data_IF_957792932682
#
_entry.id   IF_957792932682
#
_cell.length_a   1.000
_cell.length_b   1.000
_cell.length_c   1.000
_cell.angle_alpha   90.00
_cell.angle_beta   90.00
_cell.angle_gamma   90.00
#
_symmetry.space_group_name_H-M   'P 1'
#
loop_
_entity.id
_entity.type
_entity.pdbx_description
1 polymer ?
#
# COMPACT_ATOMS: atom_id res chain seq x y z
N UNK A 1 26.82 15.89 -28.45
CA UNK A 1 28.05 15.36 -27.71
C UNK A 1 27.29 14.52 -26.55
N UNK A 2 27.46 12.82 -27.20
CA UNK A 2 28.36 11.94 -26.19
C UNK A 2 27.78 11.54 -25.09
N UNK A 3 27.17 10.26 -25.51
CA UNK A 3 26.79 9.49 -24.28
C UNK A 3 27.73 9.43 -23.41
N UNK A 4 26.94 9.15 -22.19
CA UNK A 4 27.00 8.02 -21.08
C UNK A 4 26.10 8.05 -20.03
N UNK A 5 25.38 6.46 -20.92
CA UNK A 5 24.63 5.63 -20.04
C UNK A 5 25.47 4.92 -19.03
N UNK A 6 25.17 4.91 -17.53
CA UNK A 6 25.53 3.28 -16.60
C UNK A 6 24.73 2.41 -16.67
N UNK A 7 25.26 1.47 -17.17
CA UNK A 7 24.37 0.51 -16.98
C UNK A 7 24.86 -0.03 -15.49
N UNK A 8 24.04 -0.69 -14.56
CA UNK A 8 24.45 -1.35 -13.57
C UNK A 8 23.42 -2.87 -13.78
N UNK A 9 23.40 -3.59 -14.44
CA UNK A 9 22.76 -5.27 -14.05
C UNK A 9 24.19 -6.06 -14.46
N UNK A 10 24.41 -6.27 -13.02
CA UNK A 10 24.75 -8.05 -12.97
C UNK A 10 25.22 -8.14 -11.52
N UNK A 11 24.55 -9.71 -11.23
CA UNK A 11 25.30 -10.14 -10.52
C UNK A 11 25.45 -10.59 -8.84
N UNK A 12 24.20 -11.21 -8.16
CA UNK A 12 24.74 -11.65 -6.70
C UNK A 12 24.03 -13.03 -6.41
N UNK A 13 24.69 -13.39 -7.36
CA UNK A 13 24.29 -15.24 -6.58
C UNK A 13 25.52 -15.45 -6.78
N UNK A 14 26.20 -16.49 -5.87
CA UNK A 14 27.54 -17.11 -5.21
C UNK A 14 28.41 -15.72 -4.69
N UNK A 15 28.82 -16.25 -3.39
CA UNK A 15 29.73 -16.91 -2.79
C UNK A 15 29.80 -17.25 -1.38
N UNK A 16 28.69 -18.39 -1.45
CA UNK A 16 29.35 -18.92 0.37
C UNK A 16 30.50 -19.92 0.14
N UNK A 17 31.50 -19.45 0.02
CA UNK A 17 33.12 -20.33 0.33
C UNK A 17 33.95 -19.84 1.28
N UNK A 18 33.63 -20.93 2.32
CA UNK A 18 34.70 -20.87 3.47
C UNK A 18 35.89 -20.48 3.38
N UNK A 19 36.73 -19.71 2.75
CA UNK A 19 37.99 -19.67 2.58
C UNK A 19 38.95 -19.58 4.18
N UNK A 20 39.34 -21.22 3.94
CA UNK A 20 39.98 -21.18 5.21
C UNK A 20 41.48 -20.68 5.22
N UNK A 21 42.27 -18.85 5.14
CA UNK A 21 43.37 -18.91 5.20
C UNK A 21 43.73 -19.64 6.32
N UNK A 22 44.84 -20.27 6.20
CA UNK A 22 46.02 -21.13 6.77
C UNK A 22 46.83 -19.98 6.04
N UNK A 23 47.50 -19.05 7.65
CA UNK A 23 48.74 -18.26 7.91
C UNK A 23 49.18 -18.98 8.88
N UNK A 24 50.09 -20.46 8.27
CA UNK A 24 50.97 -20.58 9.16
C UNK A 24 52.18 -20.15 8.98
N UNK A 25 52.44 -19.46 10.16
CA UNK A 25 54.06 -19.38 10.25
C UNK A 25 54.72 -20.01 11.30
N UNK A 26 55.44 -20.53 10.68
CA UNK A 26 56.46 -21.08 10.73
C UNK A 26 57.98 -20.34 11.97
N UNK A 27 57.31 -20.93 13.56
CA UNK A 27 58.62 -20.72 14.20
C UNK A 27 59.80 -21.15 13.91
N UNK A 28 60.65 -20.46 13.44
CA UNK A 28 62.61 -20.65 12.72
C UNK A 28 63.03 -19.38 13.68
N UNK A 29 63.63 -20.14 14.49
CA UNK A 29 64.34 -18.66 15.51
C UNK A 29 65.54 -18.87 15.02
N UNK A 30 65.47 -17.23 14.16
CA UNK A 30 66.85 -17.10 13.69
C UNK A 30 67.50 -15.95 14.80
N UNK A 31 69.07 -16.44 14.98
CA UNK A 31 69.02 -15.58 16.31
C UNK A 31 70.06 -14.76 14.85
N UNK A 32 69.92 -13.28 15.39
CA UNK A 32 71.02 -12.32 14.68
C UNK A 32 70.96 -11.40 15.35
N UNK A 33 72.44 -10.87 16.20
CA UNK A 33 73.04 -10.08 17.19
C UNK A 33 72.91 -8.66 16.15
N UNK A 34 72.68 -7.47 16.65
CA UNK A 34 72.98 -6.56 17.08
C UNK A 34 72.72 -5.10 17.21
N UNK A 35 72.87 -4.05 18.08
CA UNK A 35 72.52 -2.74 18.40
C UNK A 35 71.56 -2.21 19.49
N UNK A 36 71.19 -1.21 20.19
CA UNK A 36 72.87 -0.56 20.63
C UNK A 36 72.41 -0.08 22.11
N UNK A 37 73.56 0.41 22.66
CA UNK A 37 74.10 0.78 24.02
C UNK A 37 73.13 1.95 24.13
N UNK A 38 72.14 1.30 25.36
CA UNK A 38 71.46 2.34 25.76
C UNK A 38 72.41 2.47 26.97
N UNK A 39 72.64 3.65 27.77
CA UNK A 39 73.60 4.00 29.02
C UNK A 39 72.05 4.50 29.58
N UNK A 40 71.89 3.26 30.56
CA UNK A 40 70.77 4.26 31.89
C UNK A 40 71.96 4.17 33.09
N UNK A 41 72.29 4.81 33.49
CA UNK A 41 72.98 5.17 34.89
C UNK A 41 72.09 5.19 35.76
N UNK A 42 71.28 4.83 36.25
CA UNK A 42 71.11 5.42 37.78
C UNK A 42 71.13 4.76 39.38
N UNK A 43 72.08 5.14 39.85
CA UNK A 43 72.52 5.16 41.25
C UNK A 43 71.40 5.19 42.25
N UNK A 44 71.41 4.05 43.07
CA UNK A 44 70.98 4.24 44.26
C UNK A 44 71.36 2.43 45.14
N UNK A 45 72.46 2.47 45.43
CA UNK A 45 73.02 1.20 46.05
C UNK A 45 73.22 1.99 47.71
N UNK A 46 71.63 1.89 47.75
CA UNK A 46 71.65 1.84 49.56
C UNK A 46 72.09 0.47 50.24
N UNK A 47 73.45 0.98 50.69
CA UNK A 47 74.72 0.28 51.52
C UNK A 47 73.58 -0.87 52.91
N UNK A 48 73.66 -2.19 52.30
CA UNK A 48 73.94 -2.68 53.70
C UNK A 48 75.21 -3.88 53.20
N UNK A 49 75.81 -3.40 54.52
CA UNK A 49 77.54 -3.71 54.63
C UNK A 49 77.34 -5.18 55.51
N UNK A 50 76.90 -5.94 54.75
CA UNK A 50 77.93 -7.33 54.88
C UNK A 50 78.20 -8.32 53.86
N UNK A 51 79.66 -8.21 53.31
CA UNK A 51 80.49 -9.40 52.78
C UNK A 51 81.45 -8.89 53.48
N UNK A 52 81.89 -10.12 53.96
CA UNK A 52 83.08 -10.63 54.27
C UNK A 52 83.96 -10.74 53.38
N UNK A 53 85.17 -10.68 52.49
CA UNK A 53 86.18 -11.48 51.83
C UNK A 53 85.69 -12.55 51.09
N UNK A 54 85.69 -11.78 49.70
CA UNK A 54 86.28 -12.78 48.49
C UNK A 54 86.62 -12.15 47.90
N UNK A 55 88.16 -12.56 46.97
CA UNK A 55 88.66 -12.11 45.33
C UNK A 55 87.62 -12.20 44.24
N UNK A 56 87.90 -11.17 43.69
CA UNK A 56 87.29 -10.83 42.47
C UNK A 56 87.00 -11.87 41.41
N UNK A 57 85.87 -12.38 41.37
CA UNK A 57 84.68 -13.69 40.37
C UNK A 57 85.33 -13.40 39.09
N UNK A 58 85.50 -14.26 38.46
CA UNK A 58 85.91 -13.85 36.61
C UNK A 58 83.86 -13.84 36.48
N UNK A 59 84.39 -12.82 34.69
CA UNK A 59 82.79 -12.54 34.47
C UNK A 59 81.64 -13.97 33.83
N UNK A 60 82.73 -14.64 33.68
CA UNK A 60 82.19 -16.35 33.87
C UNK A 60 81.22 -16.92 34.91
N UNK A 61 81.80 -16.58 36.13
CA UNK A 61 81.80 -17.08 37.68
C UNK A 61 80.21 -16.02 37.52
N UNK A 62 80.68 -14.89 37.89
CA UNK A 62 79.32 -13.84 38.12
C UNK A 62 78.10 -14.40 37.05
N UNK A 63 78.75 -14.61 36.17
CA UNK A 63 77.27 -14.65 35.06
C UNK A 63 76.61 -16.34 35.45
N UNK A 64 77.14 -17.59 35.66
CA UNK A 64 76.81 -18.83 36.57
C UNK A 64 76.43 -18.26 37.79
N UNK A 65 76.50 -17.80 38.53
CA UNK A 65 76.12 -16.94 39.98
C UNK A 65 75.06 -16.30 39.97
N UNK A 66 75.03 -15.35 38.76
CA UNK A 66 73.54 -15.39 38.40
C UNK A 66 72.47 -16.27 37.80
N UNK A 67 72.80 -17.13 37.00
CA UNK A 67 72.22 -18.77 36.29
C UNK A 67 71.66 -19.39 37.58
N UNK A 68 72.80 -19.56 38.08
CA UNK A 68 71.91 -20.51 39.37
C UNK A 68 71.28 -19.43 40.44
N UNK A 69 71.91 -18.17 40.64
CA UNK A 69 70.38 -17.92 41.64
C UNK A 69 69.31 -18.05 40.89
N UNK A 70 68.89 -17.49 39.31
CA UNK A 70 67.62 -17.74 38.42
C UNK A 70 67.24 -19.27 38.38
N UNK A 71 67.70 -20.10 38.29
CA UNK A 71 66.96 -21.35 38.38
C UNK A 71 66.96 -21.89 40.06
N UNK A 72 67.48 -21.55 40.83
CA UNK A 72 66.92 -21.43 42.22
C UNK A 72 65.17 -20.73 42.91
N UNK A 73 65.41 -19.48 41.97
CA UNK A 73 64.29 -18.82 42.12
C UNK A 73 63.07 -19.66 41.23
N UNK A 74 63.53 -20.01 39.81
CA UNK A 74 62.19 -21.17 39.29
C UNK A 74 62.50 -22.53 39.96
N UNK A 75 63.01 -22.97 40.69
CA UNK A 75 62.80 -24.21 41.34
C UNK A 75 62.14 -24.10 42.59
N UNK A 76 62.12 -22.91 43.42
CA UNK A 76 60.99 -22.61 44.08
C UNK A 76 59.98 -22.35 43.78
N UNK A 77 59.98 -21.26 42.41
CA UNK A 77 58.45 -20.98 41.64
C UNK A 77 57.60 -22.05 41.33
N UNK A 78 58.43 -23.40 41.01
CA UNK A 78 57.65 -24.74 40.87
C UNK A 78 57.08 -25.56 41.60
N UNK A 79 58.19 -25.65 43.25
CA UNK A 79 58.01 -26.18 44.40
C UNK A 79 56.47 -25.27 45.01
N UNK A 80 56.60 -24.14 44.82
CA UNK A 80 55.44 -23.29 45.33
C UNK A 80 53.84 -23.75 45.08
N UNK A 81 52.73 -23.40 46.00
CA UNK A 81 51.35 -23.66 45.05
C UNK A 81 51.23 -22.56 44.23
N UNK A 82 50.61 -23.54 43.25
CA UNK A 82 49.75 -22.33 42.11
C UNK A 82 49.09 -21.56 42.75
N UNK A 83 49.11 -20.00 41.94
CA UNK A 83 48.21 -19.06 42.34
C UNK A 83 46.68 -19.53 41.69
N UNK A 84 46.32 -18.88 42.23
CA UNK A 84 44.39 -19.59 42.45
C UNK A 84 44.11 -18.99 40.78
N UNK A 85 44.50 -18.08 39.66
CA UNK A 85 44.26 -18.18 38.43
C UNK A 85 44.50 -19.43 37.45
N UNK A 86 45.84 -19.99 37.99
CA UNK A 86 45.99 -21.23 37.74
C UNK A 86 45.47 -22.61 37.93
N UNK A 87 44.64 -22.32 39.01
CA UNK A 87 44.15 -23.90 39.52
C UNK A 87 42.45 -23.91 38.97
N UNK A 88 41.89 -24.73 38.19
CA UNK A 88 40.79 -25.07 38.04
C UNK A 88 39.60 -24.97 39.15
N UNK A 89 38.61 -24.81 38.66
CA UNK A 89 37.08 -24.76 40.25
C UNK A 89 37.62 -23.76 40.85
N UNK A 90 38.38 -23.26 41.02
CA UNK A 90 38.39 -22.26 42.62
C UNK A 90 36.95 -21.31 43.24
N UNK A 91 37.33 -22.03 44.39
CA UNK A 91 36.03 -21.13 44.96
C UNK A 91 36.60 -19.45 45.65
N UNK A 92 35.40 -18.76 45.74
CA UNK A 92 35.16 -17.71 46.10
C UNK A 92 36.36 -17.43 47.78
N UNK A 93 36.72 -18.40 48.35
CA UNK A 93 37.45 -18.67 49.52
C UNK A 93 38.93 -18.84 49.38
N UNK A 94 39.21 -19.30 48.25
CA UNK A 94 40.76 -19.63 47.84
C UNK A 94 41.46 -18.49 46.58
N UNK A 95 40.36 -17.55 46.82
CA UNK A 95 40.85 -16.06 46.17
C UNK A 95 40.92 -15.06 46.96
N UNK A 96 41.51 -13.92 47.01
CA UNK A 96 41.58 -12.96 47.72
C UNK A 96 40.24 -12.08 47.60
N UNK A 97 39.93 -11.32 48.20
CA UNK A 97 38.60 -10.97 47.77
C UNK A 97 38.92 -9.34 46.98
N UNK A 98 37.41 -9.73 45.72
CA UNK A 98 37.40 -8.23 44.93
C UNK A 98 38.74 -8.73 43.80
N UNK A 99 39.74 -9.93 43.69
CA UNK A 99 40.33 -10.16 42.29
C UNK A 99 39.97 -10.41 41.28
N UNK A 100 38.69 -10.80 41.43
CA UNK A 100 37.98 -10.74 39.71
C UNK A 100 37.46 -9.79 39.21
N UNK A 101 37.44 -8.44 40.05
CA UNK A 101 37.40 -6.92 39.03
C UNK A 101 38.59 -6.40 38.67
N UNK A 102 39.99 -7.28 39.05
CA UNK A 102 41.07 -7.11 38.55
C UNK A 102 41.55 -7.92 37.23
N UNK A 103 40.93 -9.26 36.98
CA UNK A 103 41.13 -10.21 35.77
C UNK A 103 39.89 -10.35 35.01
N UNK A 104 40.72 -9.61 33.42
CA UNK A 104 39.67 -9.93 32.30
C UNK A 104 39.38 -11.39 31.84
N UNK A 105 38.19 -11.72 32.49
CA UNK A 105 37.95 -13.22 32.12
C UNK A 105 36.92 -13.32 31.17
N UNK A 106 36.71 -14.18 29.86
CA UNK A 106 35.92 -14.14 28.80
C UNK A 106 34.57 -15.61 29.69
N UNK A 107 33.48 -15.14 29.91
CA UNK A 107 32.64 -15.76 29.71
C UNK A 107 31.50 -15.53 29.06
N UNK A 108 30.34 -17.01 28.84
CA UNK A 108 29.63 -16.83 27.69
C UNK A 108 28.04 -15.73 28.75
N UNK A 109 27.08 -15.63 28.35
CA UNK A 109 26.04 -14.78 28.77
C UNK A 109 25.04 -15.40 27.82
N UNK A 110 24.00 -16.03 28.88
CA UNK A 110 23.31 -16.47 28.14
C UNK A 110 21.86 -16.06 27.83
N UNK A 111 21.76 -14.61 27.82
CA UNK A 111 20.40 -14.11 27.38
C UNK A 111 20.97 -12.97 26.21
N UNK A 112 20.35 -12.47 25.50
CA UNK A 112 20.88 -11.02 24.81
C UNK A 112 20.50 -9.76 25.27
N UNK A 113 21.22 -8.97 25.77
CA UNK A 113 21.23 -7.89 26.59
C UNK A 113 20.06 -6.81 25.56
N UNK A 114 19.23 -6.11 26.39
CA UNK A 114 18.35 -4.65 26.06
C UNK A 114 19.16 -3.87 25.23
N UNK A 115 18.69 -3.77 23.90
CA UNK A 115 19.28 -2.81 23.42
C UNK A 115 19.32 -1.42 23.89
N UNK A 116 20.32 -0.84 23.87
CA UNK A 116 20.20 0.65 24.56
C UNK A 116 19.76 1.73 23.97
N UNK A 117 19.10 2.65 23.98
CA UNK A 117 18.31 3.13 22.88
C UNK A 117 19.24 4.47 23.11
N UNK A 118 20.10 4.43 21.84
CA UNK A 118 20.78 5.42 21.46
C UNK A 118 20.20 7.11 20.52
N UNK A 119 20.86 7.75 20.65
CA UNK A 119 20.75 8.78 19.54
C UNK A 119 20.30 8.35 17.69
N UNK A 120 21.75 7.45 17.14
CA UNK A 120 21.34 6.72 15.94
C UNK A 120 20.22 5.97 15.98
N UNK A 121 19.84 4.87 17.10
CA UNK A 121 18.43 4.13 16.70
C UNK A 121 16.94 5.23 16.56
N UNK A 122 17.00 6.55 17.60
CA UNK A 122 16.11 6.60 17.32
C UNK A 122 16.04 8.04 15.89
N UNK A 123 17.03 8.21 15.20
CA UNK A 123 17.14 8.93 14.45
C UNK A 123 16.62 8.35 12.89
N UNK A 124 17.41 6.89 13.39
CA UNK A 124 16.69 5.56 12.23
C UNK A 124 15.31 5.19 11.88
N UNK A 125 14.64 5.13 13.08
CA UNK A 125 13.48 5.11 13.72
C UNK A 125 12.76 6.29 13.34
N UNK A 126 12.92 7.28 13.51
CA UNK A 126 12.32 8.89 12.70
C UNK A 126 12.33 8.44 11.08
N UNK A 127 13.49 7.93 10.38
CA UNK A 127 13.77 7.69 9.17
C UNK A 127 12.27 7.28 8.59
N UNK A 128 12.32 6.23 8.99
CA UNK A 128 11.30 5.26 8.92
C UNK A 128 10.07 5.65 9.09
N UNK A 129 9.72 6.22 10.09
CA UNK A 129 7.98 7.14 10.07
C UNK A 129 8.12 8.06 9.30
N UNK A 130 8.51 8.81 9.11
CA UNK A 130 8.80 9.84 8.06
C UNK A 130 8.33 9.41 6.35
N UNK A 131 9.05 8.52 6.05
CA UNK A 131 8.92 7.25 5.09
C UNK A 131 8.07 6.48 4.78
N UNK A 132 7.77 5.88 5.85
CA UNK A 132 5.68 5.53 6.01
C UNK A 132 5.08 6.98 5.76
N UNK A 133 4.82 7.60 6.54
CA UNK A 133 3.72 8.61 6.63
C UNK A 133 4.20 9.21 5.20
N UNK A 134 4.92 9.68 4.49
CA UNK A 134 5.17 9.94 3.12
C UNK A 134 4.23 9.11 2.24
N UNK A 135 4.70 8.07 2.34
CA UNK A 135 3.99 6.83 1.40
C UNK A 135 2.60 5.99 2.13
N UNK A 136 2.02 6.67 2.65
CA UNK A 136 0.58 6.82 3.30
C UNK A 136 0.44 5.16 3.74
N UNK A 137 1.88 4.70 4.25
CA UNK A 137 1.63 3.32 4.00
C UNK A 137 1.48 3.04 6.03
N UNK A 138 0.13 2.79 6.46
CA UNK A 138 -0.17 2.58 7.30
C UNK A 138 -0.83 1.39 7.67
N UNK A 139 -0.45 0.58 8.91
CA UNK A 139 -1.03 -0.59 9.37
C UNK A 139 -2.31 -0.74 9.90
N UNK A 140 -2.93 0.29 9.99
CA UNK A 140 -4.28 0.52 10.87
C UNK A 140 -5.55 -0.81 10.15
N UNK A 141 -6.17 -1.02 11.37
CA UNK A 141 -7.35 -2.06 11.07
C UNK A 141 -8.35 -0.77 10.10
N UNK A 142 -8.73 -1.91 8.94
CA UNK A 142 -9.96 -1.19 8.32
C UNK A 142 -11.44 -1.20 9.12
N UNK A 143 -11.98 -0.34 8.96
CA UNK A 143 -13.30 -0.86 9.82
C UNK A 143 -14.28 -1.70 8.50
N UNK A 144 -14.60 -2.55 9.43
CA UNK A 144 -15.67 -3.55 8.55
C UNK A 144 -17.19 -2.80 8.26
N UNK A 145 -17.30 -1.87 6.85
CA UNK A 145 -19.05 -1.45 6.53
C UNK A 145 -19.41 -2.51 6.03
N UNK A 146 -20.64 -2.23 6.97
CA UNK A 146 -21.46 -3.22 6.64
C UNK A 146 -21.61 -2.81 4.93
N UNK A 147 -22.12 -3.55 3.87
CA UNK A 147 -22.72 -3.34 2.89
C UNK A 147 -23.67 -2.96 2.51
N UNK A 148 -23.64 -1.28 1.83
CA UNK A 148 -24.96 -0.06 2.16
C UNK A 148 -25.60 -0.59 0.97
N UNK A 149 -26.74 -1.47 1.24
CA UNK A 149 -27.93 -2.13 0.11
C UNK A 149 -28.19 -0.98 -0.91
N UNK A 150 -27.77 -0.33 -2.15
CA UNK A 150 -28.67 0.71 -2.53
C UNK A 150 -29.88 0.19 -3.28
N UNK A 151 -31.12 0.53 -3.50
CA UNK A 151 -31.58 0.35 -3.51
C UNK A 151 -32.07 0.53 -5.58
N UNK A 152 -30.92 0.99 -5.72
CA UNK A 152 -30.61 0.99 -7.26
C UNK A 152 -29.72 -0.20 -7.83
N UNK A 153 -28.29 -0.63 -6.82
CA UNK A 153 -28.03 -1.59 -7.17
C UNK A 153 -28.20 -3.06 -8.19
N UNK A 154 -29.72 -3.21 -7.32
CA UNK A 154 -30.69 -4.32 -8.19
C UNK A 154 -31.03 -3.85 -9.04
N UNK A 155 -30.52 -2.75 -10.05
CA UNK A 155 -31.04 -2.57 -10.93
C UNK A 155 -29.80 -3.34 -12.26
N UNK A 156 -30.47 -4.83 -12.03
CA UNK A 156 -28.69 -5.56 -12.96
C UNK A 156 -29.10 -4.62 -14.16
N UNK A 157 -27.84 -4.78 -14.85
CA UNK A 157 -27.36 -4.38 -15.94
C UNK A 157 -28.16 -5.23 -16.72
N UNK A 158 -28.11 -5.04 -17.82
CA UNK A 158 -29.10 -6.11 -18.95
C UNK A 158 -28.08 -6.50 -19.71
N UNK A 159 -27.69 -7.94 -19.04
CA UNK A 159 -26.55 -8.93 -19.80
C UNK A 159 -27.66 -9.12 -21.05
N UNK A 160 -26.61 -8.63 -22.33
CA UNK A 160 -27.54 -9.26 -23.66
C UNK A 160 -26.47 -10.96 -23.68
N UNK A 161 -27.32 -11.71 -23.78
CA UNK A 161 -27.18 -13.05 -24.22
C UNK A 161 -26.19 -12.80 -25.77
N UNK A 162 -24.77 -13.83 -25.48
CA UNK A 162 -24.35 -13.37 -26.67
C UNK A 162 -23.98 -14.93 -27.45
N UNK A 163 -25.06 -15.89 -26.92
CA UNK A 163 -25.30 -17.14 -27.61
C UNK A 163 -26.71 -16.76 -29.22
N UNK A 164 -26.44 -17.59 -30.08
CA UNK A 164 -27.45 -17.34 -31.14
C UNK A 164 -28.67 -17.33 -30.50
N UNK A 165 -29.70 -16.67 -31.07
CA UNK A 165 -30.98 -16.83 -30.79
C UNK A 165 -31.38 -18.74 -31.12
N UNK A 166 -32.42 -18.88 -30.20
CA UNK A 166 -32.77 -20.09 -30.54
C UNK A 166 -34.19 -20.12 -31.16
N UNK A 167 -34.90 -18.86 -31.41
CA UNK A 167 -36.19 -18.77 -32.28
C UNK A 167 -35.84 -17.71 -33.58
N UNK A 168 -36.66 -17.83 -34.23
CA UNK A 168 -36.55 -16.98 -35.54
C UNK A 168 -37.25 -15.40 -35.43
N UNK A 169 -36.61 -14.62 -36.38
CA UNK A 169 -37.20 -13.42 -36.25
C UNK A 169 -38.73 -13.40 -36.60
N UNK A 170 -39.74 -13.91 -36.67
CA UNK A 170 -41.11 -13.99 -36.88
C UNK A 170 -41.84 -14.83 -35.64
N UNK A 171 -41.25 -15.01 -35.07
CA UNK A 171 -41.23 -15.87 -33.89
C UNK A 171 -41.53 -14.47 -32.43
N UNK A 172 -40.20 -14.10 -33.22
CA UNK A 172 -39.83 -13.01 -31.66
C UNK A 172 -40.86 -11.96 -32.40
N UNK A 173 -40.99 -11.53 -32.96
CA UNK A 173 -42.10 -10.63 -33.45
C UNK A 173 -43.79 -11.00 -33.39
N UNK A 174 -43.99 -12.77 -33.08
CA UNK A 174 -45.28 -13.24 -32.58
C UNK A 174 -45.42 -12.95 -30.98
N UNK A 175 -43.85 -13.53 -30.34
CA UNK A 175 -44.07 -13.41 -29.04
C UNK A 175 -44.08 -11.92 -28.15
N UNK A 176 -43.67 -11.07 -29.29
CA UNK A 176 -43.66 -9.76 -29.03
C UNK A 176 -44.93 -8.86 -28.64
N UNK A 177 -45.60 -9.06 -30.20
CA UNK A 177 -47.32 -8.40 -30.29
C UNK A 177 -47.51 -9.02 -28.57
N UNK A 178 -47.55 -10.94 -28.65
CA UNK A 178 -48.86 -10.85 -27.80
C UNK A 178 -48.64 -10.62 -26.31
N UNK A 179 -46.87 -10.34 -25.94
CA UNK A 179 -46.56 -9.95 -24.56
C UNK A 179 -46.99 -8.22 -24.76
N UNK A 180 -46.69 -7.10 -25.66
CA UNK A 180 -47.31 -5.92 -25.64
C UNK A 180 -49.23 -6.12 -25.51
N UNK A 181 -49.97 -7.03 -26.16
CA UNK A 181 -51.30 -7.46 -25.86
C UNK A 181 -51.90 -7.47 -24.56
N UNK A 182 -50.60 -8.01 -23.92
CA UNK A 182 -50.78 -8.73 -22.73
C UNK A 182 -51.25 -7.93 -21.58
N UNK A 183 -49.87 -6.85 -21.70
CA UNK A 183 -48.84 -5.49 -21.63
C UNK A 183 -50.39 -4.56 -21.27
N UNK A 184 -50.50 -4.10 -22.33
CA UNK A 184 -52.17 -3.60 -22.65
C UNK A 184 -53.08 -3.78 -21.73
N UNK A 185 -53.19 -4.86 -21.47
CA UNK A 185 -54.53 -5.58 -20.83
C UNK A 185 -54.14 -5.70 -19.32
N UNK A 186 -52.78 -5.42 -18.99
CA UNK A 186 -52.10 -5.44 -17.63
C UNK A 186 -52.42 -4.23 -17.20
N UNK A 187 -52.15 -3.30 -17.66
CA UNK A 187 -51.73 -2.06 -17.89
C UNK A 187 -52.88 -1.02 -17.20
N UNK A 188 -54.15 -1.94 -18.15
CA UNK A 188 -55.49 -1.15 -17.85
C UNK A 188 -55.78 -1.37 -16.15
N UNK A 189 -55.27 -2.50 -15.65
CA UNK A 189 -55.49 -2.84 -14.52
C UNK A 189 -54.26 -2.67 -12.56
N UNK A 190 -53.08 -2.42 -13.65
CA UNK A 190 -52.05 -1.58 -12.69
C UNK A 190 -51.05 -0.65 -13.26
N UNK A 191 -51.04 0.88 -12.56
CA UNK A 191 -50.22 1.56 -12.87
C UNK A 191 -48.85 1.34 -12.44
N UNK A 192 -47.80 0.37 -12.80
CA UNK A 192 -46.44 0.31 -12.05
C UNK A 192 -45.66 -0.13 -13.18
N UNK A 193 -45.35 0.74 -14.70
CA UNK A 193 -44.44 -0.01 -15.30
C UNK A 193 -43.14 0.02 -15.44
N UNK A 194 -42.69 -1.11 -13.99
CA UNK A 194 -41.36 -1.30 -13.84
C UNK A 194 -40.76 -2.47 -13.18
N UNK A 195 -41.26 -3.49 -14.38
CA UNK A 195 -40.31 -4.76 -14.35
C UNK A 195 -40.68 -5.73 -15.55
N UNK A 196 -39.20 -5.34 -16.56
CA UNK A 196 -39.88 -6.58 -17.61
C UNK A 196 -38.94 -7.64 -17.07
N UNK A 197 -40.11 -8.49 -17.33
CA UNK A 197 -39.42 -10.27 -16.71
C UNK A 197 -38.59 -10.95 -17.77
N UNK A 198 -37.42 -10.79 -18.04
CA UNK A 198 -36.47 -11.35 -18.80
C UNK A 198 -36.60 -13.42 -18.37
N UNK A 199 -35.91 -14.02 -18.97
CA UNK A 199 -35.47 -15.64 -18.93
C UNK A 199 -35.12 -16.27 -17.78
N UNK A 200 -34.69 -15.20 -16.39
CA UNK A 200 -34.11 -15.93 -15.30
C UNK A 200 -35.68 -16.06 -14.35
N UNK A 201 -36.90 -15.89 -15.17
CA UNK A 201 -37.94 -16.35 -14.47
C UNK A 201 -37.67 -17.76 -13.78
N UNK A 202 -37.41 -18.49 -14.53
CA UNK A 202 -36.77 -20.16 -13.71
C UNK A 202 -35.86 -19.95 -12.52
N UNK A 203 -34.35 -19.25 -12.70
CA UNK A 203 -33.72 -19.16 -11.54
C UNK A 203 -34.25 -18.37 -10.58
N UNK A 204 -35.41 -17.22 -10.29
CA UNK A 204 -35.65 -16.80 -9.53
C UNK A 204 -37.01 -17.77 -8.86
N UNK A 205 -37.85 -18.24 -9.92
CA UNK A 205 -38.90 -19.45 -9.05
C UNK A 205 -37.86 -20.49 -8.45
N UNK A 206 -37.03 -20.68 -8.62
CA UNK A 206 -36.13 -21.96 -7.89
C UNK A 206 -35.81 -21.55 -6.36
N UNK A 207 -34.79 -19.93 -6.33
CA UNK A 207 -34.17 -19.31 -5.49
C UNK A 207 -35.65 -18.55 -4.58
N UNK A 208 -36.75 -18.14 -5.56
CA UNK A 208 -38.33 -18.36 -4.26
C UNK A 208 -38.81 -19.41 -3.27
N UNK A 209 -38.81 -20.47 -4.55
CA UNK A 209 -39.46 -21.96 -4.06
C UNK A 209 -38.32 -22.33 -2.86
N UNK A 210 -37.03 -21.98 -2.90
CA UNK A 210 -35.69 -22.05 -1.87
C UNK A 210 -35.86 -21.39 -0.62
N UNK A 211 -36.72 -19.86 -1.10
CA UNK A 211 -36.93 -19.34 0.22
C UNK A 211 -38.29 -19.62 0.83
N UNK A 212 -39.26 -20.17 0.27
CA UNK A 212 -39.89 -20.74 0.86
C UNK A 212 -40.09 -21.90 1.98
N UNK A 213 -39.58 -22.86 0.85
CA UNK A 213 -38.97 -23.87 1.67
C UNK A 213 -38.02 -23.63 3.20
N UNK A 214 -37.17 -22.37 2.73
CA UNK A 214 -35.96 -22.05 4.01
C UNK A 214 -37.37 -21.27 4.93
N UNK A 215 -37.97 -20.65 5.15
CA UNK A 215 -39.19 -20.24 5.64
C UNK A 215 -39.66 -21.06 6.31
N UNK A 216 -39.97 -21.86 5.64
CA UNK A 216 -41.31 -23.56 6.55
C UNK A 216 -40.02 -23.71 7.39
N UNK A 217 -38.90 -24.27 7.29
CA UNK A 217 -38.44 -25.18 7.94
C UNK A 217 -37.39 -24.51 9.68
N UNK A 218 -37.72 -23.23 9.05
CA UNK A 218 -37.09 -22.38 10.02
C UNK A 218 -37.89 -21.86 10.84
N UNK A 219 -39.13 -21.47 10.63
CA UNK A 219 -40.56 -21.56 11.20
C UNK A 219 -40.66 -22.57 12.26
N UNK A 220 -40.28 -24.12 11.66
CA UNK A 220 -40.33 -25.17 12.40
C UNK A 220 -39.26 -25.08 13.24
N UNK A 221 -38.01 -24.84 13.28
CA UNK A 221 -36.81 -25.11 14.22
C UNK A 221 -37.04 -24.08 15.10
N UNK A 222 -37.57 -22.42 14.88
CA UNK A 222 -37.89 -21.75 15.72
C UNK A 222 -38.99 -22.24 16.68
N UNK A 223 -39.92 -23.18 16.40
CA UNK A 223 -40.85 -23.58 17.33
C UNK A 223 -40.36 -24.38 17.90
N UNK A 224 -39.49 -25.48 17.75
CA UNK A 224 -38.93 -26.52 18.08
C UNK A 224 -37.43 -26.52 19.53
N UNK A 225 -37.41 -24.74 18.80
CA UNK A 225 -36.66 -24.52 20.19
C UNK A 225 -36.91 -23.36 20.89
N UNK A 226 -38.49 -23.21 21.29
CA UNK A 226 -39.07 -22.52 22.17
C UNK A 226 -39.01 -20.79 22.07
N UNK A 227 -38.71 -20.97 20.50
CA UNK A 227 -38.10 -19.07 20.10
C UNK A 227 -36.78 -18.76 20.73
N UNK A 228 -36.37 -19.75 21.65
CA UNK A 228 -34.72 -19.17 22.27
C UNK A 228 -33.36 -19.01 20.70
N UNK A 229 -33.56 -18.89 19.89
CA UNK A 229 -33.00 -19.03 18.80
C UNK A 229 -32.59 -17.26 18.73
N UNK A 230 -31.11 -17.13 17.91
CA UNK A 230 -30.54 -16.33 17.48
C UNK A 230 -31.18 -15.08 16.15
N UNK A 231 -32.16 -14.05 16.31
CA UNK A 231 -32.94 -13.22 15.57
C UNK A 231 -32.21 -13.21 14.36
N UNK A 232 -32.83 -13.52 13.01
CA UNK A 232 -32.67 -13.05 11.85
C UNK A 232 -31.64 -12.06 11.45
N UNK A 233 -30.66 -11.95 10.32
CA UNK A 233 -30.17 -10.67 10.31
C UNK A 233 -30.89 -9.74 9.77
N UNK A 234 -31.09 -8.20 9.67
CA UNK A 234 -31.72 -7.24 9.03
C UNK A 234 -31.72 -7.36 7.98
N UNK A 235 -32.50 -7.80 7.02
CA UNK A 235 -32.75 -7.62 5.28
C UNK A 235 -33.24 -6.54 5.18
N UNK A 236 -32.88 -5.27 4.64
CA UNK A 236 -33.35 -3.64 3.91
C UNK A 236 -34.62 -4.14 3.65
N UNK A 237 -35.67 -4.36 4.30
CA UNK A 237 -37.00 -3.98 3.58
C UNK A 237 -37.47 -2.69 2.79
N UNK A 238 -37.62 -2.22 1.65
CA UNK A 238 -38.27 -1.48 1.18
C UNK A 238 -39.84 -1.62 1.49
N UNK A 239 -40.59 -0.05 2.09
CA UNK A 239 -41.98 -0.70 2.35
C UNK A 239 -42.39 0.98 1.76
N UNK A 240 -43.22 0.59 0.90
CA UNK A 240 -43.98 1.77 0.11
C UNK A 240 -45.11 1.81 0.83
N UNK A 241 -45.15 3.66 1.38
CA UNK A 241 -46.29 3.70 2.43
C UNK A 241 -47.58 4.86 1.18
N UNK A 242 -48.49 4.62 1.03
CA UNK A 242 -49.55 5.54 0.46
C UNK A 242 -50.01 6.22 1.21
N UNK A 243 -50.27 7.90 0.49
CA UNK A 243 -50.50 8.47 1.81
C UNK A 243 -52.70 8.78 2.07
N UNK A 244 -52.87 7.51 2.51
CA UNK A 244 -54.08 7.32 3.28
C UNK A 244 -54.13 7.66 4.52
N UNK A 245 -55.82 8.06 4.99
CA UNK A 245 -56.13 8.46 6.24
C UNK A 245 -55.93 7.14 7.23
N UNK A 246 -55.27 7.18 8.36
CA UNK A 246 -55.15 6.25 9.28
C UNK A 246 -56.29 5.41 9.54
N UNK A 247 -57.51 6.30 9.90
CA UNK A 247 -58.99 5.11 9.83
C UNK A 247 -58.86 4.03 8.93
N UNK A 248 -58.32 4.47 8.06
CA UNK A 248 -58.02 2.40 7.15
C UNK A 248 -57.00 1.76 6.73
N UNK A 249 -56.70 1.87 7.93
CA UNK A 249 -55.41 1.03 8.29
C UNK A 249 -55.71 0.40 9.85
N UNK A 250 -57.19 1.03 10.61
CA UNK A 250 -56.92 0.79 11.74
C UNK A 250 -58.55 -0.35 11.51
N UNK A 251 -58.19 -1.42 12.39
CA UNK A 251 -59.53 -2.63 12.50
C UNK A 251 -61.10 -1.34 12.37
N UNK A 252 -61.83 -2.38 12.17
CA UNK A 252 -63.43 -2.05 11.64
C UNK A 252 -63.90 -2.01 13.24
N UNK A 253 -63.77 -0.54 13.84
CA UNK A 253 -64.31 -0.48 15.32
C UNK A 253 -65.20 0.97 15.08
N UNK A 254 -66.54 0.63 16.05
CA UNK A 254 -67.27 2.02 15.76
C UNK A 254 -66.78 3.13 16.26
N UNK A 255 -65.69 2.95 16.91
CA UNK A 255 -64.72 4.55 17.68
C UNK A 255 -63.37 4.44 17.14
N UNK A 256 -63.65 5.81 16.39
CA UNK A 256 -61.92 6.01 15.42
C UNK A 256 -60.98 6.95 16.65
N UNK A 257 -60.26 6.35 16.66
CA UNK A 257 -58.85 6.76 17.42
C UNK A 257 -58.54 7.94 17.12
N UNK A 258 -57.89 8.42 15.63
CA UNK A 258 -57.20 9.20 14.81
C UNK A 258 -57.69 9.46 13.51
N UNK A 259 -57.75 10.88 13.35
CA UNK A 259 -58.29 11.40 12.23
C UNK A 259 -56.75 11.82 11.24
N UNK A 260 -56.03 11.67 11.35
CA UNK A 260 -54.42 11.73 10.98
C UNK A 260 -54.36 11.18 9.79
N UNK A 261 -53.55 11.83 8.49
CA UNK A 261 -53.12 11.01 7.68
C UNK A 261 -51.91 9.72 7.77
N UNK A 262 -51.32 8.84 7.15
CA UNK A 262 -50.35 8.21 7.32
C UNK A 262 -48.60 8.71 6.71
N UNK A 263 -48.89 9.77 5.98
CA UNK A 263 -47.77 10.23 5.57
C UNK A 263 -47.63 11.56 6.47
N UNK A 264 -46.56 11.72 6.64
CA UNK A 264 -45.71 13.22 7.35
C UNK A 264 -46.07 14.53 6.42
N UNK A 265 -45.86 15.13 6.88
CA UNK A 265 -46.04 16.87 6.39
C UNK A 265 -44.69 16.76 5.65
N UNK A 266 -43.73 16.61 6.30
CA UNK A 266 -42.37 16.96 5.96
C UNK A 266 -42.16 15.31 4.21
N UNK A 267 -42.96 14.53 4.50
CA UNK A 267 -42.38 13.26 3.53
C UNK A 267 -43.18 13.58 2.46
N UNK A 268 -44.62 14.64 3.15
CA UNK A 268 -45.44 15.16 1.48
C UNK A 268 -44.85 16.27 1.10
N UNK A 269 -44.15 16.92 2.10
CA UNK A 269 -43.27 18.17 0.97
C UNK A 269 -42.09 18.29 1.97
N UNK A 270 -40.64 18.28 1.22
CA UNK A 270 -39.48 18.38 2.04
C UNK A 270 -39.58 19.83 2.43
N UNK A 271 -39.11 20.05 3.55
CA UNK A 271 -38.69 21.39 4.84
C UNK A 271 -38.06 21.75 3.70
N UNK A 272 -38.77 23.03 3.38
CA UNK A 272 -37.90 24.61 2.87
C UNK A 272 -37.08 24.81 4.06
N UNK A 273 -35.22 24.55 4.03
CA UNK A 273 -34.60 25.25 4.88
C UNK A 273 -33.65 26.56 4.97
N UNK A 274 -35.05 27.84 5.58
CA UNK A 274 -35.07 28.98 5.46
C UNK A 274 -35.65 29.35 4.35
N UNK A 275 -35.51 30.82 4.43
CA UNK A 275 -36.53 31.87 3.28
C UNK A 275 -35.82 31.08 1.94
N UNK A 276 -36.66 30.99 0.89
CA UNK A 276 -36.68 31.12 -0.13
C UNK A 276 -35.97 31.94 -0.77
N UNK A 277 -35.32 32.61 -1.22
CA UNK A 277 -34.22 33.58 -1.74
C UNK A 277 -34.02 33.76 -3.23
N UNK A 278 -34.25 34.39 -4.14
CA UNK A 278 -34.01 34.43 -5.48
C UNK A 278 -32.65 34.74 -5.53
N UNK A 279 -32.09 34.82 -7.04
CA UNK A 279 -30.50 35.02 -7.38
C UNK A 279 -30.36 36.85 -7.22
N UNK A 280 -31.61 36.98 -7.72
CA UNK A 280 -31.34 38.86 -7.30
C UNK A 280 -31.27 39.11 -6.08
N UNK A 281 -31.82 38.67 -5.08
CA UNK A 281 -32.08 39.16 -3.55
C UNK A 281 -31.44 38.39 -2.53
N UNK A 282 -30.45 37.64 -3.13
CA UNK A 282 -29.47 37.15 -2.14
C UNK A 282 -28.22 38.21 -1.55
N UNK A 283 -27.88 38.69 -1.06
CA UNK A 283 -27.03 39.68 -0.70
C UNK A 283 -25.43 38.72 -1.22
N UNK A 284 -24.43 39.63 -1.05
CA UNK A 284 -22.75 39.34 -1.50
C UNK A 284 -22.66 37.80 -0.18
N UNK A 285 -23.56 37.97 0.69
CA UNK A 285 -22.63 37.53 1.83
C UNK A 285 -23.18 35.96 1.72
N UNK A 286 -24.69 36.14 1.37
CA UNK A 286 -25.15 34.87 1.58
C UNK A 286 -24.97 34.29 0.26
N UNK A 287 -23.87 34.56 -1.31
CA UNK A 287 -23.89 34.20 -2.01
C UNK A 287 -22.55 33.17 -1.65
N UNK A 288 -21.57 34.19 -1.01
CA UNK A 288 -20.63 33.67 -0.71
C UNK A 288 -20.51 32.45 0.53
N UNK A 289 -21.27 32.28 1.09
CA UNK A 289 -21.87 31.42 2.51
C UNK A 289 -22.66 29.76 1.26
N UNK A 290 -23.32 30.21 0.27
CA UNK A 290 -23.69 29.18 -0.55
C UNK A 290 -22.65 28.44 -1.22
N UNK A 291 -21.53 29.39 -2.10
CA UNK A 291 -20.08 28.91 -2.37
C UNK A 291 -19.37 28.22 -1.34
N UNK A 292 -19.64 28.24 -0.47
CA UNK A 292 -18.44 27.51 0.60
C UNK A 292 -19.22 26.37 0.28
N UNK A 293 -20.44 26.33 1.18
CA UNK A 293 -21.35 24.91 1.16
C UNK A 293 -21.40 23.93 0.25
N UNK A 294 -20.98 24.41 -1.49
CA UNK A 294 -21.34 24.20 -2.45
C UNK A 294 -19.53 23.30 -2.56
N UNK A 295 -18.64 24.02 -2.44
CA UNK A 295 -17.27 23.67 -2.33
C UNK A 295 -16.92 22.68 -1.13
N UNK A 296 -17.57 22.61 -0.15
CA UNK A 296 -17.47 21.70 1.23
C UNK A 296 -17.93 20.55 0.31
N UNK A 297 -19.31 20.28 -0.37
CA UNK A 297 -20.03 18.91 -0.72
C UNK A 297 -19.11 18.64 -1.71
N UNK A 298 -18.42 19.17 -2.80
CA UNK A 298 -17.77 19.14 -3.81
C UNK A 298 -16.38 18.31 -3.00
N UNK A 299 -15.97 19.08 -2.03
CA UNK A 299 -14.41 18.50 -1.57
C UNK A 299 -15.16 16.83 -0.49
N UNK A 300 -15.92 16.71 -0.15
CA UNK A 300 -16.71 15.21 0.08
C UNK A 300 -16.51 14.32 -0.70
N UNK A 301 -17.22 14.72 -2.04
CA UNK A 301 -17.89 13.70 -2.90
C UNK A 301 -16.61 13.29 -3.78
N UNK A 302 -15.74 14.29 -4.10
CA UNK A 302 -14.37 14.01 -4.22
C UNK A 302 -13.49 13.05 -3.74
N UNK A 303 -13.53 13.37 -2.37
CA UNK A 303 -12.97 12.47 -1.15
C UNK A 303 -13.18 11.13 -1.45
N UNK A 304 -14.46 11.07 -1.48
CA UNK A 304 -15.34 10.13 -1.40
C UNK A 304 -14.75 8.94 -2.96
N UNK A 305 -14.64 9.95 -3.91
CA UNK A 305 -14.47 9.40 -5.29
C UNK A 305 -13.11 8.59 -5.36
N UNK A 306 -12.03 9.20 -4.37
CA UNK A 306 -10.89 9.39 -4.43
C UNK A 306 -10.67 7.83 -3.67
N UNK A 307 -11.43 7.69 -2.67
CA UNK A 307 -11.05 6.49 -1.42
C UNK A 307 -11.58 4.96 -2.25
N UNK A 308 -12.75 5.29 -2.82
CA UNK A 308 -13.47 4.37 -3.82
C UNK A 308 -12.43 4.06 -5.10
N UNK A 309 -11.52 4.71 -5.35
CA UNK A 309 -10.76 4.36 -6.39
C UNK A 309 -9.48 3.62 -5.81
N UNK A 310 -8.79 4.00 -4.68
CA UNK A 310 -7.46 3.99 -4.51
C UNK A 310 -8.25 2.29 -3.35
N UNK A 311 -9.63 2.01 -3.14
CA UNK A 311 -9.93 1.13 -2.30
C UNK A 311 -9.98 -0.28 -3.54
N UNK A 312 -10.18 0.30 -5.11
CA UNK A 312 -10.68 -0.78 -5.98
C UNK A 312 -8.94 -1.30 -6.59
N UNK A 313 -8.13 -0.18 -6.91
CA UNK A 313 -6.64 -0.24 -7.17
C UNK A 313 -6.33 -1.21 -6.01
N UNK A 314 -6.43 -1.26 -4.86
CA UNK A 314 -5.92 -1.88 -3.76
C UNK A 314 -6.44 -3.23 -4.10
N UNK A 315 -7.66 -3.55 -4.29
CA UNK A 315 -8.51 -4.91 -4.65
C UNK A 315 -7.71 -5.39 -5.62
N UNK A 316 -7.25 -4.72 -6.92
CA UNK A 316 -7.32 -5.41 -8.19
C UNK A 316 -5.40 -4.82 -8.70
N UNK A 317 -4.62 -5.58 -7.73
CA UNK A 317 -2.94 -5.45 -7.92
C UNK A 317 -2.36 -5.31 -9.26
N UNK A 318 -2.99 -6.28 -9.84
CA UNK A 318 -2.23 -7.07 -11.31
C UNK A 318 -2.96 -5.76 -12.55
N UNK A 319 -5.12 -5.89 -12.74
CA UNK A 319 -5.51 -5.79 -13.95
C UNK A 319 -5.94 -4.20 -14.13
N UNK A 320 -5.95 -3.51 -12.34
CA UNK A 320 -6.45 -1.91 -12.46
C UNK A 320 -5.80 -0.76 -12.00
N UNK A 321 -4.38 -1.06 -12.02
CA UNK A 321 -3.50 0.07 -11.42
C UNK A 321 -3.61 1.16 -12.50
N UNK A 322 -3.61 2.93 -12.10
CA UNK A 322 -2.88 3.63 -12.56
C UNK A 322 -1.75 3.22 -13.35
N UNK A 323 -0.39 2.60 -13.19
CA UNK A 323 0.32 2.01 -13.31
C UNK A 323 0.17 1.05 -15.00
N UNK A 324 -0.86 0.39 -14.30
CA UNK A 324 -0.74 -0.97 -15.45
C UNK A 324 -1.36 -0.12 -16.69
N UNK A 325 -2.65 1.12 -16.72
CA UNK A 325 -2.53 1.64 -18.07
C UNK A 325 -1.70 2.13 -18.40
N UNK A 326 -1.07 3.00 -17.51
CA UNK A 326 0.56 3.41 -17.56
C UNK A 326 1.47 2.76 -18.48
N UNK A 327 1.50 1.88 -18.19
CA UNK A 327 2.61 0.78 -18.83
C UNK A 327 2.23 0.06 -19.77
N UNK A 328 0.63 0.21 -20.26
CA UNK A 328 -0.18 -0.48 -21.58
C UNK A 328 -0.05 0.81 -22.81
N UNK A 329 -0.04 2.06 -22.09
CA UNK A 329 0.56 3.11 -23.10
C UNK A 329 1.97 3.19 -23.52
N UNK A 330 2.47 3.18 -22.51
CA UNK A 330 4.36 2.90 -22.86
C UNK A 330 4.62 2.08 -23.65
N UNK A 331 3.50 0.68 -23.55
CA UNK A 331 3.73 -0.50 -24.18
C UNK A 331 3.53 -0.43 -25.83
N UNK A 332 2.27 0.55 -26.03
CA UNK A 332 1.63 0.76 -26.71
C UNK A 332 2.35 1.92 -27.70
N UNK A 333 3.01 2.73 -26.97
CA UNK A 333 3.67 3.98 -27.54
C UNK A 333 5.19 3.42 -27.88
N UNK A 334 6.05 1.97 -27.86
CA UNK A 334 7.23 1.18 -27.87
C UNK A 334 6.82 0.55 -29.33
N UNK A 335 5.58 -0.27 -29.17
CA UNK A 335 5.24 -0.89 -30.25
C UNK A 335 4.81 0.18 -31.73
N UNK A 336 4.53 1.40 -31.39
CA UNK A 336 4.45 2.38 -32.74
C UNK A 336 5.89 3.07 -32.94
N UNK A 337 6.71 2.99 -31.57
CA UNK A 337 8.40 3.03 -32.20
C UNK A 337 9.02 2.03 -32.90
N UNK A 338 8.36 0.86 -32.50
CA UNK A 338 8.57 -0.02 -33.53
C UNK A 338 7.86 -0.62 -34.74
N UNK A 339 7.13 0.29 -35.07
CA UNK A 339 6.69 -0.23 -36.53
C UNK A 339 5.59 -0.95 -36.60
N UNK A 340 5.16 -1.76 -35.72
CA UNK A 340 4.38 -2.95 -35.65
C UNK A 340 2.97 -2.21 -35.35
N UNK A 341 2.44 -1.20 -34.86
CA UNK A 341 1.03 -0.84 -34.61
C UNK A 341 1.45 0.76 -35.02
N UNK A 342 0.33 1.28 -35.37
CA UNK A 342 -0.41 2.90 -36.06
C UNK A 342 -1.21 3.20 -35.14
N UNK A 343 -0.91 3.85 -33.96
CA UNK A 343 -2.08 4.56 -32.91
C UNK A 343 -3.01 5.69 -33.46
N UNK A 344 -3.88 5.32 -34.03
CA UNK A 344 -4.88 6.48 -34.58
C UNK A 344 -4.71 7.28 -32.90
N UNK A 345 -4.08 8.27 -33.35
CA UNK A 345 -4.36 9.53 -32.27
C UNK A 345 -5.44 10.50 -32.78
N UNK A 346 -6.66 10.38 -32.13
CA UNK A 346 -8.01 10.97 -31.57
C UNK A 346 -7.31 11.63 -30.98
N UNK A 347 -7.23 13.05 -31.25
CA UNK A 347 -6.58 14.10 -30.57
C UNK A 347 -7.77 14.44 -29.90
N UNK A 348 -9.05 14.35 -29.52
CA UNK A 348 -10.03 14.35 -28.54
C UNK A 348 -9.78 13.77 -27.45
N UNK A 349 -8.93 13.88 -26.64
CA UNK A 349 -8.77 13.32 -25.55
C UNK A 349 -9.33 14.76 -24.70
N UNK A 350 -10.45 13.59 -23.32
CA UNK A 350 -11.27 13.84 -22.72
C UNK A 350 -11.83 15.52 -22.43
N UNK A 351 -12.96 15.96 -22.46
CA UNK A 351 -13.22 16.97 -21.82
C UNK A 351 -12.71 17.78 -20.99
N UNK A 352 -12.19 18.93 -21.33
CA UNK A 352 -11.22 20.01 -20.65
C UNK A 352 -12.06 20.29 -19.63
N UNK A 353 -10.92 20.15 -18.10
CA UNK A 353 -11.62 20.42 -16.93
C UNK A 353 -11.82 21.61 -16.65
N UNK A 354 -11.71 22.27 -17.16
CA UNK A 354 -11.09 23.75 -17.00
C UNK A 354 -11.79 24.84 -18.38
N UNK A 355 -12.47 25.98 -18.44
CA UNK A 355 -12.51 27.03 -19.25
C UNK A 355 -11.44 27.76 -19.81
N UNK A 356 -10.60 27.88 -19.11
CA UNK A 356 -9.48 28.42 -19.70
C UNK A 356 -8.20 27.38 -20.64
N UNK A 357 -8.63 25.53 -19.97
CA UNK A 357 -8.04 24.94 -21.09
C UNK A 357 -8.57 24.60 -22.58
N UNK A 358 -10.22 24.22 -21.74
CA UNK A 358 -11.05 24.56 -23.51
C UNK A 358 -10.31 25.65 -24.21
N UNK A 359 -10.27 27.42 -23.91
CA UNK A 359 -10.06 28.25 -24.91
C UNK A 359 -8.91 27.71 -25.44
N UNK A 360 -7.62 27.39 -24.60
CA UNK A 360 -6.26 27.41 -24.91
C UNK A 360 -6.36 25.93 -26.16
N UNK A 361 -7.41 25.15 -26.14
CA UNK A 361 -7.78 24.18 -27.17
C UNK A 361 -8.00 24.24 -28.62
N UNK A 362 -8.97 25.37 -28.18
CA UNK A 362 -9.86 26.01 -29.24
C UNK A 362 -8.45 26.89 -30.07
N UNK A 363 -8.20 27.92 -29.49
CA UNK A 363 -6.83 28.78 -29.97
C UNK A 363 -5.66 27.72 -30.32
N UNK A 364 -5.60 26.74 -30.31
CA UNK A 364 -4.60 25.64 -30.96
C UNK A 364 -5.05 25.31 -31.96
N UNK A 365 -6.26 24.44 -31.91
CA UNK A 365 -7.31 24.12 -33.07
C UNK A 365 -6.81 25.07 -34.28
N UNK A 366 -7.80 26.39 -34.12
CA UNK A 366 -7.32 27.43 -34.76
C UNK A 366 -6.26 27.45 -35.69
N UNK A 367 -5.21 27.82 -34.66
CA UNK A 367 -3.98 27.57 -35.42
C UNK A 367 -3.65 26.61 -36.15
N UNK A 368 -3.76 25.40 -35.89
CA UNK A 368 -3.27 24.29 -36.27
C UNK A 368 -4.31 24.00 -38.04
N UNK A 369 -5.52 24.62 -37.53
CA UNK A 369 -5.89 24.85 -38.87
C UNK A 369 -5.43 25.69 -40.10
N UNK A 370 -5.36 27.15 -39.73
CA UNK A 370 -4.91 27.88 -40.08
C UNK A 370 -3.61 27.47 -40.43
N UNK A 371 -2.07 27.03 -40.10
CA UNK A 371 -1.16 26.51 -40.64
C UNK A 371 -0.96 25.08 -41.84
N UNK A 372 -2.44 24.37 -41.37
CA UNK A 372 -2.57 23.77 -42.25
C UNK A 372 -2.85 24.09 -43.86
N UNK A 373 -3.54 25.12 -43.59
CA UNK A 373 -4.03 25.87 -45.26
C UNK A 373 -2.84 27.05 -45.55
N UNK A 374 -1.68 27.16 -44.79
CA UNK A 374 -0.84 27.71 -45.20
C UNK A 374 0.29 27.06 -45.86
N UNK A 375 0.41 25.96 -45.03
CA UNK A 375 1.39 24.62 -45.48
C UNK A 375 0.72 24.39 -47.23
N UNK A 376 -0.75 23.81 -46.94
CA UNK A 376 -1.27 23.83 -48.18
C UNK A 376 -1.41 24.99 -49.44
N UNK A 377 -1.55 25.92 -49.24
CA UNK A 377 -0.97 27.26 -50.20
C UNK A 377 0.35 26.98 -50.40
N UNK A 378 1.39 26.50 -49.91
CA UNK A 378 2.94 26.75 -50.33
C UNK A 378 2.82 25.50 -51.01
N UNK A 379 2.74 24.17 -50.79
CA UNK A 379 2.60 23.16 -51.77
C UNK A 379 1.90 23.77 -53.29
N UNK A 380 1.05 24.32 -52.83
CA UNK A 380 -0.21 24.61 -54.74
C UNK A 380 1.20 25.42 -55.35
N UNK A 381 1.78 26.95 -54.71
CA UNK A 381 2.54 27.30 -55.21
C UNK A 381 3.80 26.72 -55.25
N UNK A 382 4.26 25.53 -55.15
CA UNK A 382 5.33 25.21 -55.24
C UNK A 382 5.22 23.83 -57.02
N UNK A 383 3.92 23.49 -57.14
CA UNK A 383 3.49 22.34 -58.15
C UNK A 383 3.11 24.29 -59.13
N UNK A 384 2.75 24.96 -58.90
CA UNK A 384 2.68 25.71 -60.10
C UNK A 384 3.73 26.18 -61.11
N UNK A 385 4.96 26.27 -59.73
CA UNK A 385 6.38 26.92 -60.55
C UNK A 385 6.66 25.92 -61.16
N UNK A 386 6.68 24.84 -61.03
CA UNK A 386 6.90 23.50 -61.84
C UNK A 386 6.69 22.97 -62.82
N UNK A 387 5.33 23.35 -63.09
CA UNK A 387 4.53 22.87 -64.07
C UNK A 387 4.75 24.51 -65.05
N UNK A 388 5.41 25.49 -65.07
CA UNK A 388 6.06 27.05 -66.09
C UNK A 388 6.75 26.69 -66.07
N UNK A 389 8.19 25.68 -65.93
CA UNK A 389 9.69 25.71 -66.27
C UNK A 389 9.25 24.74 -67.32
N UNK A 390 8.42 23.69 -68.12
CA UNK A 390 8.29 22.71 -68.79
C UNK A 390 7.91 23.03 -70.10
N UNK A 391 7.52 24.47 -70.55
CA UNK A 391 6.95 24.38 -72.12
C UNK A 391 7.56 25.42 -72.96
N UNK A 392 8.96 25.24 -72.75
CA UNK A 392 10.23 25.92 -73.48
C UNK A 392 11.21 25.02 -74.20
N UNK A 393 11.32 24.74 -75.17
CA UNK A 393 12.03 24.18 -76.23
C UNK A 393 11.78 24.25 -77.72
N UNK A 394 11.92 25.07 -78.40
CA UNK A 394 12.25 25.93 -79.94
C UNK A 394 12.46 24.02 -80.40
#
# INVERSE_FOLDING_TARGET
MKNQERNVSSNFLDNLNVEFSSNSHSFLSRFDLNGSDSSDEDESDTSNDNLTKSGGKSSYELRQERLKAKIQELEDEAVAPKPWQLMGETKAELRPDNALLEEDLFFDHTTRQAPVITEETTKTLEEIIRQRIKDQAFDDVERKIKPVYDPTEFKKKLVLDQEKSKFSLAEIYEQEFLKQQETQKAEAKSSSLADVPNDEASEDQNRAALRKRMATVFAKLDALCNFSYTPRAPEPDVKIVSNMPSIVMEEIAPVTVSDANLLAPQEVQDPTRGVLKGTTEKAKTDRLRERRKKKSAQRVRHKERERTEKAVDKANPGLGNKHAKARVLHNLQKAEKEGTVSLIKDNRTKATKSSTAFFKQLQEDVSASVDAVRQGKQKTNLKNKRSTGSQFKL
#
